data_IF_808417285012
#
_entry.id   IF_808417285012
#
_cell.length_a   1.000
_cell.length_b   1.000
_cell.length_c   1.000
_cell.angle_alpha   90.00
_cell.angle_beta   90.00
_cell.angle_gamma   90.00
#
_symmetry.space_group_name_H-M   'P 1'
#
loop_
_entity.id
_entity.type
_entity.pdbx_description
1 polymer ?
#
# COMPACT_ATOMS: atom_id res chain seq x y z
N UNK A 1 3.83 -0.41 -7.54
CA UNK A 1 3.01 -0.91 -6.85
C UNK A 1 2.78 -0.47 -5.16
N UNK A 2 2.02 -0.06 -4.25
CA UNK A 2 2.23 0.92 -3.29
C UNK A 2 1.29 0.29 -2.01
N UNK A 3 1.54 -0.79 -1.25
CA UNK A 3 0.38 -1.77 -0.19
C UNK A 3 0.15 -0.64 1.31
N UNK A 4 -0.10 -0.93 1.99
CA UNK A 4 -0.14 -0.73 2.92
C UNK A 4 1.04 -1.33 3.90
N UNK A 5 1.47 -0.42 5.01
CA UNK A 5 2.64 -1.06 5.63
C UNK A 5 2.32 -1.98 6.78
N UNK A 6 1.60 -2.96 6.52
CA UNK A 6 1.38 -4.25 7.29
C UNK A 6 1.30 -5.29 6.53
N UNK A 7 1.93 -6.37 6.87
CA UNK A 7 2.42 -8.03 6.16
C UNK A 7 0.88 -8.61 5.38
N UNK A 8 -0.03 -7.98 6.36
CA UNK A 8 -1.41 -8.66 5.86
C UNK A 8 -1.82 -8.16 4.35
N UNK A 9 -1.13 -7.07 3.86
CA UNK A 9 -1.46 -6.29 2.89
C UNK A 9 -0.74 -6.37 1.54
N UNK A 10 1.01 -6.13 2.08
CA UNK A 10 2.12 -6.30 1.68
C UNK A 10 2.06 -7.77 0.99
N UNK A 11 1.52 -8.98 1.33
CA UNK A 11 1.38 -10.43 0.80
C UNK A 11 0.40 -10.23 -0.22
N UNK A 12 -0.63 -10.19 -0.18
CA UNK A 12 -1.50 -10.18 -1.43
C UNK A 12 -1.56 -9.14 -2.49
N UNK A 13 -0.41 -8.31 -2.65
CA UNK A 13 0.15 -7.34 -3.68
C UNK A 13 1.46 -8.20 -4.14
N UNK A 14 2.26 -9.02 -3.25
CA UNK A 14 3.23 -9.56 -3.66
C UNK A 14 3.23 -11.05 -4.25
N UNK A 15 1.21 -11.31 -4.22
CA UNK A 15 0.76 -12.46 -5.20
C UNK A 15 0.24 -11.86 -6.30
N UNK A 16 -0.58 -10.86 -6.27
CA UNK A 16 -0.45 -9.64 -7.34
C UNK A 16 0.47 -10.02 -8.16
N UNK A 17 1.61 -9.00 -7.83
CA UNK A 17 2.88 -8.87 -8.48
C UNK A 17 3.30 -10.04 -9.80
N UNK A 18 3.40 -11.07 -8.55
CA UNK A 18 3.69 -12.51 -9.07
C UNK A 18 2.78 -12.98 -10.83
N UNK A 19 1.78 -12.86 -10.40
CA UNK A 19 0.42 -13.52 -12.14
C UNK A 19 0.78 -11.86 -13.10
N UNK A 20 1.07 -10.75 -12.65
CA UNK A 20 1.05 -9.98 -13.35
C UNK A 20 2.57 -10.28 -14.56
N UNK A 21 3.72 -10.46 -13.59
CA UNK A 21 4.44 -10.84 -14.62
C UNK A 21 4.21 -11.90 -15.93
N UNK A 22 3.85 -12.54 -15.50
CA UNK A 22 3.06 -13.77 -16.12
C UNK A 22 2.03 -12.65 -17.34
N UNK A 23 1.76 -11.73 -17.36
CA UNK A 23 1.35 -10.86 -18.68
C UNK A 23 2.17 -9.80 -18.69
N UNK A 24 3.65 -10.08 -18.58
CA UNK A 24 4.49 -9.03 -19.17
C UNK A 24 4.66 -7.75 -18.44
N UNK A 25 4.66 -7.80 -17.31
CA UNK A 25 4.46 -6.50 -16.25
C UNK A 25 5.48 -6.58 -15.77
N UNK A 26 6.43 -5.57 -15.60
CA UNK A 26 7.75 -5.15 -14.59
C UNK A 26 6.79 -4.34 -13.72
N UNK A 27 7.18 -5.16 -12.64
CA UNK A 27 6.78 -4.88 -11.19
C UNK A 27 7.60 -3.57 -9.96
N UNK A 28 7.49 -2.45 -9.87
CA UNK A 28 8.14 -1.86 -8.77
C UNK A 28 7.03 -2.13 -7.59
N UNK A 29 7.71 -3.16 -6.44
CA UNK A 29 6.81 -3.00 -5.17
C UNK A 29 7.54 -2.30 -3.94
N UNK A 30 7.09 -1.05 -3.81
CA UNK A 30 7.04 -0.10 -2.91
C UNK A 30 6.48 -0.41 -1.51
N UNK A 31 8.08 -0.43 -0.70
CA UNK A 31 7.30 -0.24 0.99
C UNK A 31 8.56 0.23 1.82
N UNK A 32 8.49 0.46 2.97
CA UNK A 32 9.64 1.12 4.19
C UNK A 32 11.04 -0.17 4.01
N UNK A 33 12.07 0.04 4.33
CA UNK A 33 13.33 -0.71 3.73
C UNK A 33 12.87 -1.57 5.09
N UNK A 34 12.25 -1.91 6.33
CA UNK A 34 11.97 -3.00 7.46
C UNK A 34 10.76 -3.42 6.68
N UNK A 35 9.78 -3.47 6.39
CA UNK A 35 8.90 -4.15 5.15
C UNK A 35 9.65 -5.05 4.33
N UNK A 36 10.49 -4.59 3.44
CA UNK A 36 11.22 -4.82 2.53
C UNK A 36 12.01 -5.89 2.50
N UNK A 37 12.59 -5.78 3.68
CA UNK A 37 13.93 -6.48 4.44
C UNK A 37 13.07 -8.09 5.24
N UNK A 38 11.57 -7.96 5.29
CA UNK A 38 10.75 -9.10 5.61
C UNK A 38 10.25 -10.18 4.40
N UNK A 39 10.08 -9.23 2.95
CA UNK A 39 9.46 -9.61 1.99
C UNK A 39 10.98 -10.28 1.01
N UNK A 40 11.73 -9.48 1.17
CA UNK A 40 12.62 -10.14 0.08
C UNK A 40 13.06 -11.53 0.07
N UNK A 41 13.04 -12.31 1.57
CA UNK A 41 12.72 -13.92 1.44
C UNK A 41 12.16 -14.26 0.40
N UNK A 42 10.65 -14.06 0.24
CA UNK A 42 9.86 -14.57 -0.58
C UNK A 42 9.70 -14.27 -1.69
N UNK A 43 11.24 -13.68 -2.31
CA UNK A 43 11.33 -13.04 -3.72
C UNK A 43 12.20 -13.88 -4.07
N UNK A 44 11.95 -15.23 -4.80
CA UNK A 44 12.81 -16.23 -4.94
C UNK A 44 13.39 -15.58 -6.84
N UNK A 45 14.46 -16.38 -6.85
CA UNK A 45 15.32 -15.88 -8.16
C UNK A 45 14.40 -15.50 -9.34
N UNK A 46 13.76 -16.57 -9.48
CA UNK A 46 12.81 -17.24 -10.58
C UNK A 46 11.79 -14.76 -11.25
N UNK A 47 11.83 -14.67 -9.85
CA UNK A 47 11.04 -13.41 -9.67
C UNK A 47 11.94 -12.21 -9.50
N UNK A 48 13.12 -12.14 -9.15
CA UNK A 48 14.07 -11.33 -8.54
C UNK A 48 14.46 -10.48 -9.86
N UNK A 49 14.50 -10.50 -11.16
CA UNK A 49 14.98 -9.48 -12.24
C UNK A 49 13.57 -8.69 -12.44
N UNK A 50 12.49 -9.05 -12.54
CA UNK A 50 11.21 -8.69 -13.11
C UNK A 50 10.30 -7.79 -11.39
N UNK A 51 10.23 -8.09 -9.89
CA UNK A 51 10.10 -7.95 -9.11
C UNK A 51 11.38 -6.47 -8.28
N UNK A 52 11.01 -5.50 -8.73
CA UNK A 52 12.22 -4.27 -7.93
C UNK A 52 11.80 -4.17 -6.94
N UNK A 53 12.56 -3.97 -5.63
CA UNK A 53 11.90 -3.35 -4.34
C UNK A 53 12.30 -2.22 -4.48
N UNK A 54 11.27 -1.01 -4.08
CA UNK A 54 11.70 0.22 -3.85
C UNK A 54 11.70 1.00 -3.17
N UNK A 55 12.51 1.37 -2.19
CA UNK A 55 12.02 1.59 -0.79
C UNK A 55 11.80 3.14 -0.78
N UNK A 56 10.45 3.41 -0.03
CA UNK A 56 9.90 4.56 0.78
C UNK A 56 10.34 5.14 1.95
N UNK A 57 11.04 6.11 1.92
CA UNK A 57 11.92 6.50 3.38
C UNK A 57 10.86 7.43 4.16
N UNK A 58 10.01 6.97 5.21
CA UNK A 58 9.68 7.72 6.20
C UNK A 58 10.35 8.77 7.40
N UNK A 59 9.62 10.04 7.28
CA UNK A 59 10.57 10.45 8.41
C UNK A 59 10.48 10.05 9.97
N UNK A 60 12.08 10.05 10.28
CA UNK A 60 11.81 9.32 12.27
C UNK A 60 11.45 10.25 12.69
N UNK A 61 10.60 9.54 13.79
CA UNK A 61 10.13 10.93 14.70
C UNK A 61 10.82 10.22 16.06
N UNK A 62 11.10 10.58 16.74
CA UNK A 62 11.10 9.82 18.23
C UNK A 62 10.82 9.21 18.64
N UNK A 63 9.28 9.04 18.24
CA UNK A 63 8.07 7.40 19.28
C UNK A 63 8.23 6.71 17.75
N UNK A 64 8.71 7.34 16.36
CA UNK A 64 8.62 5.94 15.58
C UNK A 64 9.76 6.42 14.80
N UNK A 65 10.73 5.64 15.18
CA UNK A 65 11.82 5.08 14.72
C UNK A 65 12.00 3.86 13.19
N UNK A 66 13.09 3.82 12.58
CA UNK A 66 12.47 2.98 11.47
C UNK A 66 12.13 1.24 11.66
N UNK A 67 13.01 1.25 12.28
CA UNK A 67 12.19 -0.42 13.16
C UNK A 67 10.65 -0.56 13.86
N UNK A 68 10.03 0.76 13.23
CA UNK A 68 8.70 1.01 13.86
C UNK A 68 8.04 1.52 12.43
N UNK A 69 8.89 1.31 11.37
CA UNK A 69 7.99 1.67 9.92
C UNK A 69 7.79 0.42 9.42
N UNK A 70 6.29 -0.31 10.01
CA UNK A 70 5.72 -1.37 10.22
C UNK A 70 4.71 -1.40 10.74
N UNK A 71 3.27 -2.03 11.23
CA UNK A 71 2.60 -2.29 11.80
C UNK A 71 2.78 -3.36 12.60
N UNK A 72 4.01 -4.84 12.08
CA UNK A 72 4.62 -5.60 12.69
C UNK A 72 5.07 -5.46 14.10
N UNK A 73 4.66 -5.42 15.18
CA UNK A 73 5.60 -5.74 16.40
C UNK A 73 5.28 -4.00 17.28
N UNK A 74 3.84 -2.77 16.48
CA UNK A 74 3.76 -1.76 16.68
C UNK A 74 2.86 -1.38 17.90
N UNK A 75 3.03 -0.61 18.64
CA UNK A 75 2.29 -0.57 19.73
C UNK A 75 1.23 0.63 19.52
N UNK A 76 0.10 -0.20 19.64
CA UNK A 76 -1.36 0.38 19.40
C UNK A 76 -0.95 1.77 18.97
N UNK A 77 -0.92 2.40 20.29
CA UNK A 77 -0.95 4.05 20.73
C UNK A 77 -0.25 4.99 18.83
N UNK A 78 0.23 4.00 18.07
CA UNK A 78 1.48 4.53 17.41
C UNK A 78 0.82 4.19 15.94
N UNK A 79 -0.13 3.50 16.04
CA UNK A 79 -0.94 3.67 14.61
C UNK A 79 -1.33 4.89 13.75
N UNK A 80 -1.83 5.86 14.18
CA UNK A 80 -1.56 7.01 14.07
C UNK A 80 -1.04 8.01 13.43
N UNK A 81 0.62 7.57 14.66
CA UNK A 81 1.59 8.26 14.32
C UNK A 81 2.08 7.62 12.62
N UNK A 82 1.58 6.52 12.59
CA UNK A 82 2.49 5.66 11.52
C UNK A 82 2.00 6.31 9.84
N UNK A 83 0.58 6.14 10.42
CA UNK A 83 -0.55 6.77 8.97
C UNK A 83 0.33 8.19 8.79
N UNK A 84 0.15 8.85 9.77
CA UNK A 84 0.51 10.51 9.88
C UNK A 84 1.56 10.48 8.94
N UNK A 85 3.19 9.82 9.71
CA UNK A 85 4.44 9.86 8.92
C UNK A 85 4.29 9.11 7.20
N UNK A 86 3.45 8.08 7.19
CA UNK A 86 3.71 7.19 6.04
C UNK A 86 2.63 8.41 5.07
N UNK A 87 1.84 9.32 5.34
CA UNK A 87 1.42 10.71 4.41
C UNK A 87 2.39 12.00 4.34
N UNK A 88 3.69 11.85 5.63
CA UNK A 88 4.34 12.89 4.82
C UNK A 88 5.43 12.23 4.40
N UNK A 89 5.06 11.05 3.54
CA UNK A 89 6.44 10.53 3.04
C UNK A 89 5.53 11.16 1.08
N UNK A 90 4.42 10.74 1.27
CA UNK A 90 3.84 11.83 -0.29
C UNK A 90 5.11 12.03 -1.37
N UNK A 91 5.99 13.40 -0.66
CA UNK A 91 6.62 13.57 -1.06
C UNK A 91 7.86 13.19 -2.04
N UNK A 92 8.28 11.95 -0.90
CA UNK A 92 9.30 11.22 -1.21
C UNK A 92 8.83 10.22 -2.38
N UNK A 93 7.67 9.77 -1.91
CA UNK A 93 6.91 8.65 -3.53
C UNK A 93 6.37 9.57 -4.57
N UNK A 94 5.65 10.75 -4.71
CA UNK A 94 6.50 11.96 -5.81
C UNK A 94 8.01 11.82 -6.96
N UNK A 95 8.61 11.54 -5.91
CA UNK A 95 10.07 11.32 -6.18
C UNK A 95 10.63 10.51 -7.12
N UNK A 96 9.73 8.84 -6.52
CA UNK A 96 10.04 8.02 -6.76
C UNK A 96 8.97 7.76 -8.34
N UNK A 97 7.89 8.19 -8.56
CA UNK A 97 6.92 8.34 -9.56
C UNK A 97 8.17 9.33 -10.90
N UNK A 98 8.73 10.11 -10.22
CA UNK A 98 9.09 11.07 -11.32
C UNK A 98 10.18 10.37 -11.47
N UNK A 99 10.96 9.85 -11.29
CA UNK A 99 11.89 8.89 -11.69
C UNK A 99 12.05 7.66 -12.26
N UNK A 100 10.83 6.52 -11.83
CA UNK A 100 10.78 5.37 -12.30
C UNK A 100 9.52 5.36 -13.23
N UNK A 101 9.22 6.42 -13.33
CA UNK A 101 7.77 7.02 -14.44
C UNK A 101 6.63 5.81 -14.87
N UNK A 102 6.22 4.84 -13.55
CA UNK A 102 5.59 3.95 -13.87
C UNK A 102 4.02 4.01 -15.00
N UNK A 103 3.77 3.23 -15.85
CA UNK A 103 2.22 3.22 -16.30
C UNK A 103 1.47 3.24 -15.83
N UNK A 104 1.46 2.50 -14.38
CA UNK A 104 0.51 2.35 -13.68
C UNK A 104 0.77 1.81 -12.17
N UNK A 105 -0.13 2.54 -11.29
CA UNK A 105 -0.10 2.40 -9.90
C UNK A 105 -1.50 1.62 -9.01
N UNK A 106 -0.68 0.80 -8.57
CA UNK A 106 -1.47 -0.10 -7.78
C UNK A 106 -1.36 0.58 -6.65
N UNK A 107 -2.24 1.27 -5.73
CA UNK A 107 -2.28 1.09 -4.04
C UNK A 107 -3.52 1.03 -3.43
N UNK A 108 -3.10 0.82 -2.12
CA UNK A 108 -3.75 0.18 -0.95
C UNK A 108 -5.37 1.41 -0.72
N UNK A 109 -6.08 0.64 0.26
CA UNK A 109 -6.96 2.02 0.99
C UNK A 109 -5.68 2.69 2.10
N UNK A 110 -4.65 2.17 2.71
CA UNK A 110 -4.44 3.38 3.41
C UNK A 110 -3.47 4.31 3.17
N UNK A 111 -3.16 4.49 2.09
CA UNK A 111 -2.48 5.75 1.40
C UNK A 111 -3.35 6.79 0.66
N UNK A 112 -4.30 7.33 1.26
CA UNK A 112 -5.41 7.92 -0.22
C UNK A 112 -4.59 8.98 -0.58
N UNK A 113 -3.81 9.62 -0.50
CA UNK A 113 -2.69 10.57 -0.71
C UNK A 113 -2.24 9.77 -2.34
N UNK A 114 -1.85 8.39 -2.44
CA UNK A 114 -1.47 8.15 -3.36
C UNK A 114 -1.95 7.78 -4.95
N UNK A 115 -3.36 7.94 -5.20
CA UNK A 115 -3.77 8.73 -6.45
C UNK A 115 -3.74 9.99 -7.21
N UNK A 116 -4.14 10.86 -5.89
CA UNK A 116 -3.56 12.22 -6.00
C UNK A 116 -2.03 12.56 -6.89
N UNK A 117 -1.34 11.66 -6.17
CA UNK A 117 -0.09 12.10 -6.06
C UNK A 117 0.31 11.47 -7.76
N UNK A 118 -0.20 10.44 -7.99
CA UNK A 118 0.01 9.64 -9.69
C UNK A 118 -0.33 9.99 -10.52
N UNK A 119 -2.01 11.13 -9.84
CA UNK A 119 -2.52 11.49 -11.25
C UNK A 119 -1.65 12.71 -11.49
N UNK A 120 -1.00 13.47 -10.48
CA UNK A 120 -0.25 14.95 -10.76
C UNK A 120 0.70 14.78 -12.13
N UNK A 121 0.76 13.55 -12.08
CA UNK A 121 2.36 12.77 -13.31
C UNK A 121 1.63 12.34 -14.06
N UNK A 122 0.28 12.68 -14.55
CA UNK A 122 -0.45 11.96 -15.76
C UNK A 122 -0.35 10.64 -15.40
N UNK A 123 -0.34 9.31 -14.35
CA UNK A 123 0.06 8.19 -13.96
C UNK A 123 -1.88 7.55 -13.30
N UNK A 124 -2.12 6.37 -14.12
CA UNK A 124 -3.29 6.54 -13.75
C UNK A 124 -2.99 5.73 -12.72
N UNK A 125 -4.02 5.73 -11.74
CA UNK A 125 -4.17 4.50 -10.42
C UNK A 125 -5.36 3.47 -9.99
N UNK A 126 -5.02 2.40 -9.79
CA UNK A 126 -5.80 1.18 -9.36
C UNK A 126 -5.86 1.31 -7.72
N UNK A 127 -6.79 1.30 -7.10
CA UNK A 127 -6.91 0.79 -5.97
C UNK A 127 -7.51 -0.88 -5.52
N UNK A 128 -6.39 -1.59 -5.44
CA UNK A 128 -6.38 -2.79 -4.72
C UNK A 128 -6.91 -2.83 -3.49
N UNK A 129 -8.25 -3.32 -3.42
CA UNK A 129 -9.12 -4.07 -2.08
C UNK A 129 -8.87 -5.03 -1.67
N UNK A 130 -7.98 -5.39 -0.65
CA UNK A 130 -7.44 -6.88 0.22
C UNK A 130 -8.28 -7.33 0.61
N UNK A 131 -9.84 -6.69 0.68
CA UNK A 131 -10.82 -7.31 1.67
C UNK A 131 -11.92 -8.09 0.59
N UNK A 132 -12.83 -8.58 1.35
CA UNK A 132 -13.80 -9.00 0.83
C UNK A 132 -15.33 -7.57 0.04
N UNK A 133 -15.92 -8.24 -0.67
CA UNK A 133 -16.48 -7.46 -1.28
C UNK A 133 -17.54 -7.02 -0.29
N UNK A 134 -18.07 -7.98 0.49
CA UNK A 134 -19.11 -7.67 1.31
C UNK A 134 -18.40 -6.78 2.53
N UNK A 135 -17.78 -6.61 2.99
CA UNK A 135 -17.07 -6.12 3.71
C UNK A 135 -16.74 -4.21 3.46
N UNK A 136 -16.31 -4.26 1.84
CA UNK A 136 -15.77 -2.67 1.05
C UNK A 136 -17.38 -2.52 1.03
N UNK A 137 -18.28 -3.42 0.95
CA UNK A 137 -19.60 -2.65 0.31
C UNK A 137 -20.24 -2.05 1.57
N UNK A 138 -20.50 -2.79 2.69
CA UNK A 138 -20.47 -2.72 4.11
C UNK A 138 -19.90 -1.04 4.53
N UNK A 139 -18.72 -0.82 3.96
CA UNK A 139 -17.89 0.03 5.06
C UNK A 139 -18.33 1.39 4.10
N UNK A 140 -18.74 1.23 2.93
CA UNK A 140 -18.79 2.36 1.64
C UNK A 140 -20.44 2.97 2.08
N UNK A 141 -21.04 1.43 2.29
CA UNK A 141 -22.64 2.24 2.57
C UNK A 141 -22.56 2.72 3.88
N UNK A 142 -22.07 2.65 4.76
CA UNK A 142 -21.63 3.23 6.07
C UNK A 142 -21.14 4.77 6.17
N UNK A 143 -19.99 5.04 4.88
CA UNK A 143 -19.73 5.95 4.89
C UNK A 143 -20.21 7.14 4.37
N UNK A 144 -21.00 6.98 3.21
CA UNK A 144 -21.91 7.11 2.12
C UNK A 144 -23.02 7.98 2.83
N UNK A 145 -23.64 6.94 3.66
CA UNK A 145 -25.27 7.26 4.81
C UNK A 145 -24.84 7.69 5.49
N UNK A 146 -23.35 8.52 6.33
CA UNK A 146 -23.59 8.15 7.73
C UNK A 146 -24.21 7.46 8.47
N UNK A 147 -24.04 6.12 8.46
CA UNK A 147 -24.83 5.25 9.12
C UNK A 147 -26.09 5.47 9.55
N UNK A 148 -26.93 6.43 8.69
CA UNK A 148 -28.36 7.13 8.86
C UNK A 148 -29.46 5.85 8.27
N UNK A 149 -28.58 5.28 7.29
CA UNK A 149 -29.44 4.26 6.22
C UNK A 149 -28.97 2.72 6.76
N UNK A 150 -29.94 1.97 7.40
CA UNK A 150 -29.80 0.55 7.44
C UNK A 150 -29.09 -0.14 6.05
N UNK A 151 -28.27 -0.98 6.67
CA UNK A 151 -27.38 -2.06 5.10
C UNK A 151 -28.62 -2.72 4.79
N UNK A 152 -28.62 -2.65 3.21
CA UNK A 152 -29.96 -3.84 2.60
C UNK A 152 -29.55 -5.11 2.50
N UNK A 153 -28.65 -5.69 3.47
CA UNK A 153 -28.33 -7.31 3.26
C UNK A 153 -28.61 -7.63 4.67
N UNK A 154 -29.09 -8.48 5.06
CA UNK A 154 -29.18 -8.60 6.75
C UNK A 154 -28.23 -9.50 7.08
N UNK A 155 -27.86 -9.64 8.39
CA UNK A 155 -26.51 -9.94 8.67
C UNK A 155 -27.27 -11.95 9.05
N UNK A 156 -26.21 -12.78 8.95
CA UNK A 156 -26.17 -14.10 8.85
C UNK A 156 -26.22 -14.45 10.46
#
# INVERSE_FOLDING_TARGET
MLPWLAHGHISPFLELAKKLLERNFHIFLCSTPINLKSIKKRITDKYSLSIELVEIHLPSLPELPPHYHTTNGLPIHLNSTLRTTFEMASTSFSTILNTLSPDLVIYDVGPPWAQSTALSFNIPAVQLMTTGATVVSFVQHIIKHHGSVEFPFPGN
#
